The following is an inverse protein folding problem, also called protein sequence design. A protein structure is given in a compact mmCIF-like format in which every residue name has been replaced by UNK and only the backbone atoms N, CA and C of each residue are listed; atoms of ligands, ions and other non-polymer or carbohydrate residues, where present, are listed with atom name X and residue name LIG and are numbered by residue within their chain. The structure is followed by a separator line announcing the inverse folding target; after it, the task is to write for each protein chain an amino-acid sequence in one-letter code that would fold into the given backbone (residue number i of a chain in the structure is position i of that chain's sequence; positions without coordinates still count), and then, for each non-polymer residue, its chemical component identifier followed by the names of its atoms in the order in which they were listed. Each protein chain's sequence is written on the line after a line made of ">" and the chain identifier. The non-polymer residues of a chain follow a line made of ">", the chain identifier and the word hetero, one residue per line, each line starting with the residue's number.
data_IF_878373322920
#
_entry.id   IF_878373322920
#
_cell.length_a   1.000
_cell.length_b   1.000
_cell.length_c   1.000
_cell.angle_alpha   90.00
_cell.angle_beta   90.00
_cell.angle_gamma   90.00
#
_symmetry.space_group_name_H-M   'P 1'
#
loop_
_entity.id
_entity.type
_entity.pdbx_description
1 polymer ?
#
# COMPACT_ATOMS: atom_id res chain seq x y z
N UNK A 1 -21.96 -3.67 6.49
CA UNK A 1 -21.08 -4.48 7.00
C UNK A 1 -21.34 -3.65 8.81
N UNK A 2 -20.96 -4.01 9.56
CA UNK A 2 -21.28 -3.97 10.78
C UNK A 2 -20.00 -2.19 11.24
N UNK A 3 -20.79 -1.21 11.73
CA UNK A 3 -20.25 0.17 12.26
C UNK A 3 -18.77 -0.17 12.77
N UNK A 4 -18.86 -0.59 13.94
CA UNK A 4 -17.53 -1.16 14.16
C UNK A 4 -16.22 -1.88 13.41
N UNK A 5 -16.80 -2.57 12.41
CA UNK A 5 -15.85 -2.60 11.60
C UNK A 5 -15.14 -1.85 10.63
N UNK A 6 -16.10 -0.92 10.46
CA UNK A 6 -15.58 0.35 9.41
C UNK A 6 -14.71 0.79 10.19
N UNK A 7 -15.43 1.62 11.77
CA UNK A 7 -14.43 2.63 12.53
C UNK A 7 -13.21 1.36 12.29
N UNK A 8 -13.39 0.36 12.94
CA UNK A 8 -12.00 -0.28 13.46
C UNK A 8 -10.41 -0.41 11.67
N UNK A 9 -11.11 -0.43 10.53
CA UNK A 9 -10.75 -0.57 9.65
C UNK A 9 -10.34 1.09 9.29
N UNK A 10 -10.72 2.30 9.66
CA UNK A 10 -10.31 4.03 9.82
C UNK A 10 -9.73 4.38 10.04
N UNK A 11 -9.08 3.50 11.48
CA UNK A 11 -8.34 3.94 12.61
C UNK A 11 -6.33 3.41 11.97
N UNK A 12 -6.52 2.13 10.90
CA UNK A 12 -4.94 1.93 10.66
C UNK A 12 -4.70 2.74 9.71
N UNK A 13 -5.78 3.50 8.95
CA UNK A 13 -6.05 4.05 7.30
C UNK A 13 -5.55 5.89 8.15
N UNK A 14 -5.59 6.23 9.06
CA UNK A 14 -5.79 7.43 9.99
C UNK A 14 -4.32 6.93 10.14
N UNK A 15 -3.81 6.21 11.07
CA UNK A 15 -2.48 5.87 11.22
C UNK A 15 -1.64 6.21 9.79
N UNK A 16 -1.86 5.47 8.83
CA UNK A 16 -1.01 5.53 7.45
C UNK A 16 -1.00 7.16 7.24
N UNK A 17 -2.41 7.97 7.50
CA UNK A 17 -2.00 9.34 6.96
C UNK A 17 -0.91 10.16 8.06
N UNK A 18 -1.04 10.33 9.17
CA UNK A 18 -0.38 10.69 10.41
C UNK A 18 1.58 9.85 10.03
N UNK A 19 1.32 9.01 9.28
CA UNK A 19 3.22 8.19 9.03
C UNK A 19 3.46 8.96 8.16
N UNK A 20 2.63 9.29 6.82
CA UNK A 20 3.47 9.95 5.82
C UNK A 20 3.37 11.67 6.38
N UNK A 21 2.63 12.44 7.02
CA UNK A 21 2.37 13.85 7.61
C UNK A 21 3.83 13.49 8.29
N UNK A 22 4.03 12.65 9.24
CA UNK A 22 5.65 13.04 9.42
C UNK A 22 6.72 12.60 8.93
N UNK A 23 6.48 11.75 7.69
CA UNK A 23 7.96 11.65 6.72
C UNK A 23 7.79 12.58 5.83
N UNK A 24 6.89 13.31 5.64
CA UNK A 24 6.90 14.99 4.59
C UNK A 24 7.34 15.88 5.69
N UNK A 25 7.46 15.44 7.17
CA UNK A 25 8.62 16.61 7.83
C UNK A 25 9.77 16.27 7.67
N UNK A 26 10.63 14.93 7.61
CA UNK A 26 11.59 14.78 7.78
C UNK A 26 12.47 15.37 6.69
N UNK A 27 11.97 15.83 5.60
CA UNK A 27 12.82 16.62 4.57
C UNK A 27 13.10 18.18 5.13
N UNK A 28 12.41 18.65 5.35
CA UNK A 28 11.98 20.05 5.82
C UNK A 28 12.88 20.75 7.51
N UNK A 29 13.26 19.45 7.96
CA UNK A 29 13.85 19.64 9.51
C UNK A 29 15.27 18.67 9.75
N UNK A 30 16.72 19.09 10.07
CA UNK A 30 17.38 18.36 9.97
C UNK A 30 16.93 17.26 11.16
N UNK A 31 16.02 16.37 11.39
CA UNK A 31 16.38 15.81 12.46
C UNK A 31 17.70 14.69 12.98
N UNK A 32 18.09 14.43 13.86
CA UNK A 32 19.02 13.45 13.99
C UNK A 32 18.51 12.00 13.19
N UNK A 33 19.49 10.81 12.87
CA UNK A 33 19.52 10.09 12.30
C UNK A 33 18.31 8.94 13.28
N UNK A 34 18.55 8.87 14.33
CA UNK A 34 17.11 7.97 15.51
C UNK A 34 15.89 8.43 15.47
N UNK A 35 15.94 9.45 14.95
CA UNK A 35 14.11 10.31 15.17
C UNK A 35 14.38 9.96 13.34
N UNK A 36 14.68 9.91 12.65
CA UNK A 36 14.75 9.18 11.28
C UNK A 36 14.51 7.90 10.89
N UNK A 37 15.13 7.22 11.67
CA UNK A 37 14.80 6.17 11.91
C UNK A 37 13.35 5.60 12.77
N UNK A 38 13.33 5.71 13.62
CA UNK A 38 12.18 6.51 13.87
C UNK A 38 10.28 6.45 12.98
N UNK A 39 10.54 7.67 12.58
CA UNK A 39 9.61 7.86 11.80
C UNK A 39 9.50 6.77 9.93
N UNK A 40 10.50 6.75 10.15
CA UNK A 40 11.11 5.82 8.60
C UNK A 40 10.16 4.51 9.13
N UNK A 41 10.45 3.83 10.04
CA UNK A 41 10.19 2.21 10.41
C UNK A 41 8.71 2.48 10.94
N UNK A 42 8.15 3.48 11.79
CA UNK A 42 6.64 3.81 11.78
C UNK A 42 5.85 3.65 10.61
N UNK A 43 6.25 4.49 9.76
CA UNK A 43 5.67 4.68 8.38
C UNK A 43 5.59 3.24 7.71
N UNK A 44 6.60 2.51 7.43
CA UNK A 44 7.00 1.04 6.89
C UNK A 44 5.99 0.38 7.82
N UNK A 45 5.93 0.40 9.26
CA UNK A 45 4.41 -0.48 9.77
C UNK A 45 3.21 -0.18 9.40
N UNK A 46 2.72 1.03 8.81
CA UNK A 46 1.83 2.10 8.80
C UNK A 46 1.65 1.57 7.59
N UNK A 47 2.49 1.25 6.51
CA UNK A 47 2.31 1.07 5.22
C UNK A 47 1.68 -0.77 5.02
N UNK A 48 2.26 -1.48 5.60
CA UNK A 48 2.15 -2.84 6.06
C UNK A 48 0.75 -2.96 6.21
N UNK A 49 0.49 -2.32 7.39
CA UNK A 49 -1.07 -2.57 7.69
C UNK A 49 -2.00 -2.04 7.06
N UNK A 50 -1.90 -0.87 6.33
CA UNK A 50 -2.50 -0.04 5.20
C UNK A 50 -3.27 -1.20 4.47
N UNK A 51 -2.07 -1.92 3.73
CA UNK A 51 -2.44 -2.76 2.76
C UNK A 51 -3.31 -4.01 2.73
N UNK A 52 -2.58 -4.73 4.28
CA UNK A 52 -3.63 -5.83 4.89
C UNK A 52 -4.87 -5.37 5.12
N UNK A 53 -4.98 -3.82 5.50
CA UNK A 53 -6.60 -3.32 5.58
C UNK A 53 -7.67 -3.54 3.98
N UNK A 54 -6.84 -3.00 3.14
CA UNK A 54 -7.06 -2.49 1.53
C UNK A 54 -7.54 -4.23 1.01
N UNK A 55 -6.40 -4.54 1.28
CA UNK A 55 -6.81 -6.51 0.66
C UNK A 55 -8.14 -7.25 1.81
N UNK A 56 -8.11 -6.77 2.76
CA UNK A 56 -9.65 -7.27 3.31
C UNK A 56 -10.12 -6.83 2.68
N UNK A 57 -10.29 -5.30 2.24
CA UNK A 57 -11.78 -4.89 1.58
C UNK A 57 -12.11 -5.82 0.01
N UNK A 58 -11.07 -5.94 -0.77
CA UNK A 58 -10.89 -6.23 -2.11
C UNK A 58 -11.65 -7.82 -2.00
N UNK A 59 -11.02 -8.42 -0.88
CA UNK A 59 -10.90 -10.09 -0.70
C UNK A 59 -12.24 -9.97 -0.61
N UNK A 60 -12.77 -9.26 0.36
CA UNK A 60 -14.60 -9.17 0.48
C UNK A 60 -15.55 -9.51 -0.38
N UNK A 61 -14.88 -8.43 -1.57
CA UNK A 61 -16.22 -8.43 -3.17
C UNK A 61 -15.62 -9.75 -3.75
N UNK A 62 -14.17 -10.12 -4.06
CA UNK A 62 -13.80 -11.14 -4.86
C UNK A 62 -14.23 -12.27 -4.37
N UNK A 63 -14.26 -13.38 -5.49
CA UNK A 63 -14.21 -14.65 -5.26
C UNK A 63 -13.23 -15.04 -5.90
N UNK A 64 -11.88 -15.08 -5.70
CA UNK A 64 -10.38 -15.87 -6.13
C UNK A 64 -10.17 -17.15 -5.03
N UNK A 65 -9.91 -18.07 -5.36
CA UNK A 65 -9.01 -19.32 -5.29
C UNK A 65 -8.05 -18.87 -4.14
N UNK A 66 -8.14 -19.26 -3.19
CA UNK A 66 -7.17 -18.81 -1.72
C UNK A 66 -5.95 -18.68 -1.97
N UNK A 67 -5.89 -19.86 -2.27
CA UNK A 67 -3.95 -20.01 -2.82
C UNK A 67 -3.37 -18.70 -3.60
N UNK A 68 -4.15 -18.52 -4.72
CA UNK A 68 -3.69 -17.24 -5.46
C UNK A 68 -3.67 -16.14 -4.90
N UNK A 69 -4.91 -15.88 -4.62
CA UNK A 69 -4.92 -14.34 -3.20
C UNK A 69 -3.70 -14.29 -2.23
N UNK A 70 -3.25 -14.78 -1.86
CA UNK A 70 -2.32 -15.26 -0.39
C UNK A 70 -0.95 -14.74 -1.11
N UNK A 71 -0.85 -16.13 -2.20
CA UNK A 71 0.56 -15.61 -3.30
C UNK A 71 0.68 -13.65 -3.77
N UNK A 72 -0.12 -13.27 -4.40
CA UNK A 72 -0.35 -11.95 -5.24
C UNK A 72 -0.34 -11.13 -3.49
N UNK A 73 -0.82 -10.94 -2.53
CA UNK A 73 -0.81 -9.90 -1.36
C UNK A 73 0.84 -10.41 -1.23
N UNK A 74 1.03 -11.30 -0.91
CA UNK A 74 2.30 -11.66 -0.27
C UNK A 74 3.20 -10.97 -0.80
N UNK A 75 3.35 -11.43 -2.60
CA UNK A 75 4.39 -10.57 -3.29
C UNK A 75 4.66 -9.20 -3.34
N UNK A 76 2.79 -8.74 -2.86
CA UNK A 76 3.06 -7.07 -2.83
C UNK A 76 3.78 -6.42 -1.71
N UNK A 77 3.33 -7.62 -0.34
CA UNK A 77 3.59 -6.69 0.77
C UNK A 77 5.38 -7.01 0.74
N UNK A 78 5.93 -8.21 0.20
CA UNK A 78 7.39 -8.37 0.01
C UNK A 78 8.26 -7.31 -0.24
N UNK A 79 7.11 -6.55 -1.85
CA UNK A 79 8.01 -4.95 -1.79
C UNK A 79 7.54 -4.16 -1.51
N UNK A 80 6.76 -3.57 -0.94
CA UNK A 80 6.30 -2.94 0.21
C UNK A 80 7.51 -3.21 1.12
N UNK A 81 8.07 -4.24 1.64
CA UNK A 81 8.91 -4.13 2.97
C UNK A 81 10.11 -4.63 2.29
N UNK A 82 10.69 -5.11 0.89
CA UNK A 82 11.96 -4.49 0.16
C UNK A 82 12.14 -2.64 -0.14
N UNK A 83 10.78 -1.85 -0.13
CA UNK A 83 11.20 -0.57 -0.53
C UNK A 83 11.12 0.05 1.41
N UNK A 84 10.67 -0.30 1.94
CA UNK A 84 10.76 0.10 3.34
C UNK A 84 11.71 -0.23 4.16
N UNK A 85 12.08 -1.26 3.99
CA UNK A 85 13.69 -1.65 4.57
C UNK A 85 14.89 -0.77 4.49
N UNK A 86 14.74 -0.59 2.88
CA UNK A 86 15.66 -0.08 1.86
C UNK A 86 15.24 1.83 2.51
N UNK A 87 14.25 2.49 2.58
CA UNK A 87 14.62 3.86 3.13
C UNK A 87 14.57 4.04 4.53
N UNK A 88 14.23 3.31 5.24
CA UNK A 88 14.93 3.22 6.61
C UNK A 88 16.39 2.92 6.42
N UNK A 89 16.91 2.25 6.23
CA UNK A 89 18.27 1.75 5.76
C UNK A 89 18.86 3.25 5.48
N UNK A 90 18.24 4.21 4.01
CA UNK A 90 19.39 4.82 3.78
C UNK A 90 19.01 6.31 4.02
N UNK A 91 17.80 6.29 4.72
CA UNK A 91 17.21 7.62 4.95
C UNK A 91 17.93 7.75 6.75
N UNK A 92 18.23 6.59 7.42
CA UNK A 92 18.95 7.13 9.10
C UNK A 92 20.16 6.50 9.18
N UNK A 93 20.92 6.19 8.27
CA UNK A 93 22.35 5.50 8.48
C UNK A 93 23.07 6.38 7.07
N UNK A 94 23.72 6.94 7.21
CA UNK A 94 25.10 7.74 6.84
C UNK A 94 25.71 6.70 6.11
N UNK A 95 26.47 5.99 6.92
CA UNK A 95 27.30 4.80 6.50
C UNK A 95 26.64 4.30 5.53
N UNK A 96 25.22 3.24 5.93
CA UNK A 96 24.85 2.89 4.79
C UNK A 96 24.79 3.27 3.66
N UNK A 97 24.18 4.39 3.76
CA UNK A 97 24.20 5.25 2.22
C UNK A 97 25.59 5.43 1.64
N UNK A 98 26.62 5.74 2.37
CA UNK A 98 27.89 5.57 2.23
C UNK A 98 28.80 4.06 1.27
N UNK A 99 28.18 3.37 2.32
CA UNK A 99 28.63 2.02 1.61
C UNK A 99 27.65 1.16 0.42
N UNK A 100 26.69 1.98 0.40
CA UNK A 100 26.00 1.55 -1.26
C UNK A 100 26.28 1.95 -2.15
N UNK A 101 26.77 3.78 -2.16
CA UNK A 101 27.50 4.01 -3.20
C UNK A 101 28.94 3.80 -3.63
N UNK A 102 29.28 2.98 -2.54
CA UNK A 102 30.96 2.19 -2.76
C UNK A 102 30.38 1.17 -3.39
N UNK A 103 29.68 0.22 -3.35
CA UNK A 103 29.63 -0.94 -3.48
C UNK A 103 27.97 -1.50 -4.60
N UNK A 104 28.24 -1.75 -5.58
CA UNK A 104 27.82 -1.95 -6.93
C UNK A 104 26.77 -2.93 -6.39
N UNK A 105 27.35 -4.34 -5.27
CA UNK A 105 26.25 -5.63 -5.00
C UNK A 105 25.12 -4.77 -4.36
N UNK A 106 25.76 -3.64 -3.70
CA UNK A 106 24.27 -3.32 -2.93
C UNK A 106 23.76 -2.19 -3.33
N UNK A 107 23.48 -1.43 -4.49
CA UNK A 107 23.21 -0.74 -5.32
C UNK A 107 22.11 -1.81 -5.80
N UNK A 108 22.68 -2.98 -6.36
CA UNK A 108 21.70 -3.76 -7.10
C UNK A 108 20.69 -4.61 -6.11
N UNK A 109 20.74 -4.43 -5.00
CA UNK A 109 20.15 -5.26 -4.14
C UNK A 109 18.83 -4.27 -3.52
N UNK A 110 19.69 -2.74 -3.22
CA UNK A 110 18.26 -2.30 -2.85
C UNK A 110 17.47 -1.33 -4.12
N UNK A 111 18.13 -1.24 -5.22
CA UNK A 111 17.27 -1.19 -6.62
C UNK A 111 16.82 -2.21 -7.26
N UNK A 112 16.51 -3.24 -6.62
CA UNK A 112 15.98 -4.54 -7.09
C UNK A 112 14.60 -4.23 -6.20
N UNK A 113 14.56 -3.98 -5.27
CA UNK A 113 13.67 -4.06 -3.61
C UNK A 113 12.36 -2.70 -4.68
N UNK A 114 13.03 -1.67 -5.16
CA UNK A 114 12.22 -0.75 -6.12
C UNK A 114 11.35 -0.93 -7.47
N UNK A 115 12.32 -2.21 -8.08
CA UNK A 115 11.99 -2.57 -9.25
C UNK A 115 10.93 -3.15 -9.21
N UNK A 116 11.12 -4.22 -8.05
CA UNK A 116 10.28 -5.19 -7.26
C UNK A 116 8.62 -4.62 -7.17
N UNK A 117 9.04 -3.14 -6.57
CA UNK A 117 7.81 -2.51 -6.44
C UNK A 117 6.79 -1.88 -7.55
N UNK A 118 7.46 -1.90 -8.53
CA UNK A 118 6.81 -1.80 -9.82
C UNK A 118 6.38 -2.55 -10.35
N UNK A 119 6.31 -3.78 -10.73
CA UNK A 119 5.99 -5.06 -10.77
C UNK A 119 4.92 -5.06 -9.50
N UNK A 120 4.96 -5.11 -8.63
CA UNK A 120 3.72 -5.35 -7.65
C UNK A 120 3.06 -3.98 -7.79
N UNK A 121 3.34 -3.12 -8.22
CA UNK A 121 2.06 -1.80 -8.88
C UNK A 121 1.47 -2.47 -9.58
N UNK A 122 1.57 -2.61 -10.97
CA UNK A 122 1.34 -3.51 -12.04
C UNK A 122 0.08 -4.62 -11.88
N UNK A 123 1.43 -5.44 -10.88
CA UNK A 123 -0.08 -7.11 -10.42
C UNK A 123 -1.24 -6.16 -9.49
N UNK A 124 -0.95 -5.60 -8.63
CA UNK A 124 -2.10 -4.67 -7.75
C UNK A 124 -3.26 -3.98 -8.40
N UNK A 125 -3.00 -3.79 -9.78
CA UNK A 125 -4.05 -3.30 -10.41
C UNK A 125 -4.62 -4.39 -11.34
N UNK A 126 -4.23 -4.94 -12.06
CA UNK A 126 -4.33 -6.11 -12.78
C UNK A 126 -5.33 -7.15 -11.56
N UNK A 127 -4.75 -7.28 -10.50
CA UNK A 127 -5.69 -7.60 -8.96
C UNK A 127 -7.32 -7.28 -9.04
N UNK A 128 -7.23 -5.43 -8.97
CA UNK A 128 -8.20 -5.21 -8.63
C UNK A 128 -9.37 -4.28 -10.06
N UNK A 129 -8.83 -5.00 -11.12
CA UNK A 129 -9.61 -4.16 -11.68
C UNK A 129 -10.97 -4.39 -12.54
N UNK A 130 -11.57 -5.65 -12.24
CA UNK A 130 -12.47 -6.35 -11.99
C UNK A 130 -13.08 -7.18 -10.96
N UNK A 131 -14.42 -7.08 -10.38
CA UNK A 131 -15.41 -6.13 -10.27
C UNK A 131 -15.49 -5.10 -9.26
N UNK A 132 -14.20 -4.80 -8.81
CA UNK A 132 -14.29 -3.61 -7.36
C UNK A 132 -14.21 -2.37 -8.33
N UNK A 133 -14.83 -1.29 -7.50
CA UNK A 133 -15.22 0.05 -6.91
C UNK A 133 -14.17 0.93 -8.02
N UNK A 134 -14.39 1.24 -8.21
CA UNK A 134 -13.71 2.84 -8.93
C UNK A 134 -12.72 3.49 -8.16
N UNK A 135 -12.70 3.79 -6.85
CA UNK A 135 -12.06 3.94 -5.75
C UNK A 135 -10.56 3.39 -5.37
N UNK A 136 -11.18 1.60 -5.33
CA UNK A 136 -9.70 0.98 -4.93
C UNK A 136 -8.78 1.34 -6.91
N UNK A 137 -8.97 0.70 -7.66
CA UNK A 137 -8.88 1.41 -8.89
C UNK A 137 -7.92 2.38 -8.77
N UNK A 138 -8.50 3.52 -8.70
CA UNK A 138 -7.90 4.22 -8.21
C UNK A 138 -6.80 4.15 -7.20
N UNK A 139 -6.50 3.84 -6.03
CA UNK A 139 -5.95 3.95 -5.21
C UNK A 139 -4.71 3.01 -5.88
N UNK A 140 -4.98 1.98 -6.56
CA UNK A 140 -3.80 0.77 -7.29
C UNK A 140 -3.13 1.66 -8.45
N UNK A 141 -3.82 2.45 -9.18
CA UNK A 141 -3.08 3.39 -10.08
C UNK A 141 -2.13 4.17 -9.28
N UNK A 142 -2.65 5.73 -8.44
CA UNK A 142 -1.85 6.13 -7.32
C UNK A 142 -0.41 5.31 -7.21
N UNK A 143 -1.35 3.89 -6.33
CA UNK A 143 0.62 3.21 -6.01
C UNK A 143 1.11 2.83 -7.41
N UNK A 144 0.42 2.59 -8.49
CA UNK A 144 1.99 2.66 -9.55
C UNK A 144 2.28 4.05 -9.69
N UNK A 145 1.72 5.07 -9.22
CA UNK A 145 2.62 6.33 -9.50
C UNK A 145 3.35 6.63 -8.61
N UNK A 146 3.27 6.07 -7.31
CA UNK A 146 4.15 6.00 -6.25
C UNK A 146 5.41 5.12 -6.59
N UNK A 147 5.45 3.72 -7.65
CA UNK A 147 6.34 2.99 -7.43
C UNK A 147 7.32 3.76 -8.49
N UNK A 148 6.81 4.15 -9.29
CA UNK A 148 8.00 4.90 -10.14
C UNK A 148 8.33 6.21 -9.49
N UNK A 149 7.63 6.72 -8.39
CA UNK A 149 8.28 8.21 -7.44
C UNK A 149 9.38 7.55 -6.96
N UNK A 150 9.35 6.13 -6.79
CA UNK A 150 10.35 5.55 -5.43
C UNK A 150 11.53 5.42 -6.55
N UNK A 151 11.03 4.70 -7.64
CA UNK A 151 12.10 4.26 -8.56
C UNK A 151 12.91 5.20 -9.09
N UNK A 152 12.81 6.61 -9.32
CA UNK A 152 13.29 7.68 -10.05
C UNK A 152 13.71 8.28 -8.12
N UNK A 153 13.95 7.71 -7.61
CA UNK A 153 14.37 8.43 -6.16
C UNK A 153 13.61 9.73 -5.65
N UNK A 154 12.55 9.91 -6.33
CA UNK A 154 11.45 10.81 -5.22
C UNK A 154 10.53 10.16 -4.27
N UNK A 155 11.42 9.13 -3.29
CA UNK A 155 10.83 8.82 -2.08
C UNK A 155 10.81 9.51 -0.80
N UNK A 156 10.70 10.90 -1.57
CA UNK A 156 10.29 11.87 -0.91
C UNK A 156 9.11 12.66 -0.03
N UNK A 157 8.88 13.88 -0.02
CA UNK A 157 7.80 14.90 -0.26
C UNK A 157 7.15 14.64 -1.19
N UNK A 158 6.86 14.85 -2.49
CA UNK A 158 6.56 14.09 -3.57
C UNK A 158 5.69 12.93 -3.38
N UNK A 159 6.41 11.76 -3.14
CA UNK A 159 5.70 10.40 -2.30
C UNK A 159 4.70 10.20 -1.63
N UNK A 160 5.41 11.27 -0.11
CA UNK A 160 4.55 11.05 0.46
C UNK A 160 3.04 12.05 0.52
N UNK A 161 2.52 13.28 -0.32
CA UNK A 161 1.76 13.93 -0.63
C UNK A 161 0.57 12.66 -1.60
N UNK A 162 1.27 12.13 -2.56
CA UNK A 162 0.24 11.25 -3.22
C UNK A 162 0.04 10.13 -2.60
N UNK A 163 0.87 9.73 -1.90
CA UNK A 163 0.43 8.70 -0.43
C UNK A 163 -0.66 9.39 0.80
N UNK A 164 -0.96 10.59 1.11
CA UNK A 164 -1.84 11.19 1.84
C UNK A 164 -2.96 10.83 0.73
N UNK A 165 -3.10 11.64 -0.17
CA UNK A 165 -4.11 11.65 -1.12
C UNK A 165 -4.65 10.08 -1.26
N UNK A 166 -3.82 9.25 -1.29
CA UNK A 166 -4.10 7.50 -1.44
C UNK A 166 -5.00 7.17 -0.24
N UNK A 167 -4.42 7.74 0.86
CA UNK A 167 -5.24 7.63 2.20
C UNK A 167 -6.82 8.15 2.44
N UNK A 168 -6.70 9.41 1.72
CA UNK A 168 -8.29 9.98 2.02
C UNK A 168 -8.77 9.39 1.39
N UNK A 169 -8.67 8.98 -0.16
CA UNK A 169 -9.71 7.89 -1.02
C UNK A 169 -9.96 6.22 -0.18
N UNK A 170 -9.05 5.77 0.15
CA UNK A 170 -9.00 4.61 1.00
C UNK A 170 -10.21 4.81 2.22
N UNK A 171 -9.82 6.11 3.05
CA UNK A 171 -11.42 6.52 4.18
C UNK A 171 -12.35 6.84 3.22
N UNK A 172 -12.68 7.30 2.20
CA UNK A 172 -14.24 7.33 1.29
C UNK A 172 -14.43 6.16 0.63
N UNK A 173 -13.42 5.23 0.65
CA UNK A 173 -14.05 4.13 -0.23
C UNK A 173 -14.57 2.95 1.21
N UNK A 174 -13.62 3.39 2.05
CA UNK A 174 -13.89 2.02 3.65
C UNK A 174 -15.68 2.63 4.01
N UNK A 175 -15.72 4.06 4.05
CA UNK A 175 -16.51 5.07 4.26
C UNK A 175 -18.11 4.06 3.26
N UNK A 176 -18.03 4.41 2.09
CA UNK A 176 -19.03 4.17 1.14
C UNK A 176 -19.29 2.45 0.54
N UNK A 177 -18.00 1.55 1.69
CA UNK A 177 -18.13 0.23 1.28
C UNK A 177 -19.96 -0.20 1.89
N UNK A 178 -20.84 -0.47 1.66
CA UNK A 178 -22.06 -1.28 1.16
C UNK A 178 -21.78 -2.37 0.96
N UNK A 179 -21.94 -3.58 2.11
CA UNK A 179 -21.70 -5.20 2.09
C UNK A 179 -22.95 -5.96 1.31
N UNK A 180 -24.11 -4.95 1.35
CA UNK A 180 -25.21 -5.97 0.72
C UNK A 180 -25.62 -5.84 -0.41
N UNK A 181 -24.76 -5.35 -1.60
CA UNK A 181 -25.39 -5.59 -2.89
C UNK A 181 -24.52 -6.55 -3.37
N UNK A 182 -23.44 -7.09 -2.57
CA UNK A 182 -22.78 -7.79 -3.24
C UNK A 182 -23.16 -9.68 -2.73
N UNK A 183 -24.45 -9.36 -1.93
CA UNK A 183 -24.92 -10.53 -1.33
C UNK A 183 -26.64 -10.67 -2.28
N UNK A 184 -26.99 -9.41 -2.52
CA UNK A 184 -27.96 -9.78 -3.52
C UNK A 184 -28.15 -10.05 -5.05
N UNK A 185 -26.89 -9.97 -5.77
CA UNK A 185 -26.55 -10.38 -6.66
C UNK A 185 -25.90 -12.05 -6.95
N UNK A 186 -25.71 -12.12 -5.42
CA UNK A 186 -24.90 -13.71 -5.40
C UNK A 186 -26.66 -14.11 -5.45
N UNK A 187 -27.44 -14.22 -4.85
CA UNK A 187 -28.82 -14.60 -4.55
C UNK A 187 -29.89 -14.44 -6.17
N UNK A 188 -30.15 -13.45 -6.92
CA UNK A 188 -30.19 -13.21 -8.09
C UNK A 188 -29.94 -14.02 -9.01
N UNK A 189 -27.93 -14.50 -9.01
CA UNK A 189 -27.38 -15.49 -9.97
C UNK A 189 -28.00 -16.67 -9.72
N UNK A 190 -28.32 -17.09 -7.99
CA UNK A 190 -28.72 -18.53 -7.95
C UNK A 190 -29.86 -18.88 -8.13
N UNK A 191 -31.02 -17.67 -7.92
CA UNK A 191 -32.12 -17.82 -8.45
C UNK A 191 -32.76 -17.82 -10.27
N UNK A 192 -31.68 -17.92 -10.99
CA UNK A 192 -32.12 -17.42 -12.17
C UNK A 192 -31.59 -18.91 -12.65
N UNK A 193 -30.22 -19.75 -12.09
CA UNK A 193 -29.75 -20.69 -12.20
C UNK A 193 -31.07 -22.17 -11.88
N UNK A 194 -31.85 -21.98 -11.15
CA UNK A 194 -32.87 -22.95 -10.47
C UNK A 194 -34.04 -22.69 -11.20
N UNK A 195 -34.24 -21.82 -12.38
CA UNK A 195 -35.49 -22.21 -12.75
C UNK A 195 -35.96 -22.58 -14.74
N UNK A 196 -34.34 -22.83 -14.51
CA UNK A 196 -34.46 -23.92 -15.77
C UNK A 196 -34.34 -25.01 -16.20
#
# INVERSE_FOLDING_TARGET
>A
MNINKKILAIFPITLYLIANMLFYSVIFNDYVNRKVFFITGFLFLCEIIFWIVIFYFVNSVKNIQQWEKYLIEGIFLAGIAATGIGRILLNSSPYVNDLLNSSTTLIYLFGSGRVLMLFCGFLLFGYVYKPVNWLIRLVAFLNIFIAFLIWVDFDNTLSSSVRIVMGLIAIMYVLLFKANETKEVKMEGKNEKKTD
#
